data_IF_894670828770
#
_entry.id   IF_894670828770
#
_cell.length_a   1.000
_cell.length_b   1.000
_cell.length_c   1.000
_cell.angle_alpha   90.00
_cell.angle_beta   90.00
_cell.angle_gamma   90.00
#
_symmetry.space_group_name_H-M   'P 1'
#
loop_
_entity.id
_entity.type
_entity.pdbx_description
1 polymer ?
#
# COMPACT_ATOMS: atom_id res chain seq x y z
N UNK A 1 20.43 -15.24 22.58
CA UNK A 1 20.31 -16.61 21.17
C UNK A 1 18.80 -16.19 20.21
N UNK A 2 18.07 -16.08 21.09
CA UNK A 2 16.34 -15.84 20.07
C UNK A 2 16.60 -14.64 19.18
N UNK A 3 17.10 -13.16 19.62
CA UNK A 3 17.13 -12.09 18.79
C UNK A 3 17.77 -12.64 17.51
N UNK A 4 18.66 -13.28 17.32
CA UNK A 4 19.41 -13.07 15.61
C UNK A 4 18.44 -14.27 15.22
N UNK A 5 18.09 -15.54 15.59
CA UNK A 5 17.42 -16.24 15.03
C UNK A 5 16.05 -15.76 14.18
N UNK A 6 15.41 -14.46 14.72
CA UNK A 6 14.14 -14.36 14.43
C UNK A 6 14.83 -13.18 13.21
N UNK A 7 15.50 -12.52 13.54
CA UNK A 7 16.50 -11.69 12.25
C UNK A 7 16.80 -12.59 11.75
N UNK A 8 17.17 -13.97 11.00
CA UNK A 8 16.95 -14.53 9.96
C UNK A 8 16.24 -14.68 9.50
N UNK A 9 15.20 -15.46 10.50
CA UNK A 9 14.20 -15.79 9.86
C UNK A 9 13.06 -14.44 8.86
N UNK A 10 13.48 -13.33 9.70
CA UNK A 10 13.04 -12.44 8.53
C UNK A 10 13.23 -12.19 7.34
N UNK A 11 14.80 -11.97 7.86
CA UNK A 11 15.58 -11.64 6.49
C UNK A 11 15.00 -12.77 5.13
N UNK A 12 14.95 -14.09 5.66
CA UNK A 12 15.02 -14.96 4.96
C UNK A 12 13.80 -15.41 4.30
N UNK A 13 12.36 -14.61 4.92
CA UNK A 13 10.66 -14.66 4.83
C UNK A 13 10.85 -13.53 3.43
N UNK A 14 11.94 -12.59 3.38
CA UNK A 14 11.59 -11.44 2.40
C UNK A 14 13.20 -10.82 1.24
N UNK A 15 13.36 -12.57 1.56
CA UNK A 15 15.18 -13.17 0.56
C UNK A 15 14.56 -12.75 -1.16
N UNK A 16 13.03 -13.46 -1.57
CA UNK A 16 12.56 -12.86 -2.54
C UNK A 16 12.18 -11.94 -2.74
N UNK A 17 11.74 -10.63 -2.09
CA UNK A 17 11.09 -9.83 -2.17
C UNK A 17 11.60 -8.56 -3.43
N UNK A 18 10.95 -8.07 -4.11
CA UNK A 18 11.56 -7.17 -5.35
C UNK A 18 10.47 -6.00 -4.90
N UNK A 19 10.65 -4.89 -5.03
CA UNK A 19 10.08 -3.08 -4.99
C UNK A 19 9.62 -3.48 -6.39
N UNK A 20 10.06 -3.80 -7.62
CA UNK A 20 9.75 -3.80 -8.83
C UNK A 20 8.85 -5.40 -9.39
N UNK A 21 9.06 -6.52 -8.34
CA UNK A 21 8.62 -7.61 -8.64
C UNK A 21 6.69 -7.49 -8.72
N UNK A 22 6.36 -8.12 -9.98
CA UNK A 22 4.56 -7.88 -9.86
C UNK A 22 3.99 -9.14 -9.47
N UNK A 23 3.29 -8.47 -8.30
CA UNK A 23 2.70 -9.44 -7.42
C UNK A 23 0.96 -9.48 -7.58
N UNK A 24 0.48 -10.53 -8.50
CA UNK A 24 -0.94 -10.49 -8.78
C UNK A 24 -1.65 -10.42 -7.30
N UNK A 25 -2.98 -9.93 -7.70
CA UNK A 25 -4.33 -10.16 -6.54
C UNK A 25 -4.53 -11.38 -6.81
N UNK A 26 -5.20 -11.92 -5.51
CA UNK A 26 -6.13 -13.53 -5.24
C UNK A 26 -7.00 -13.40 -6.06
N UNK A 27 -7.72 -13.04 -6.70
CA UNK A 27 -8.56 -12.76 -7.29
C UNK A 27 -8.68 -12.04 -8.47
N UNK A 28 -8.54 -12.25 -9.63
CA UNK A 28 -9.06 -11.00 -10.92
C UNK A 28 -9.46 -11.98 -12.18
N UNK A 29 -10.48 -12.35 -11.74
CA UNK A 29 -11.50 -12.56 -12.48
C UNK A 29 -12.38 -11.83 -13.55
N UNK A 30 -11.86 -10.54 -13.11
CA UNK A 30 -12.36 -9.62 -13.43
C UNK A 30 -12.44 -9.17 -14.88
N UNK A 31 -13.29 -9.01 -15.57
CA UNK A 31 -12.76 -8.70 -17.04
C UNK A 31 -11.82 -7.50 -17.33
N UNK A 32 -11.53 -7.19 -18.15
CA UNK A 32 -10.35 -6.31 -18.62
C UNK A 32 -11.15 -4.79 -18.76
N UNK A 33 -10.50 -3.83 -18.02
CA UNK A 33 -11.07 -2.61 -18.48
C UNK A 33 -11.22 -2.10 -19.91
N UNK A 34 -12.21 -1.56 -20.36
CA UNK A 34 -12.23 -0.79 -21.75
C UNK A 34 -12.96 0.45 -21.24
N UNK A 35 -12.25 1.61 -21.79
CA UNK A 35 -12.76 2.86 -21.77
C UNK A 35 -13.93 3.35 -22.22
N UNK A 36 -15.15 3.52 -22.05
CA UNK A 36 -15.93 4.36 -22.20
C UNK A 36 -15.99 5.77 -22.50
N UNK A 37 -16.55 6.76 -23.11
CA UNK A 37 -16.50 8.20 -23.27
C UNK A 37 -16.96 8.92 -22.02
N UNK A 38 -18.33 8.52 -21.57
CA UNK A 38 -19.13 8.67 -20.38
C UNK A 38 -18.30 8.53 -18.98
N UNK A 39 -17.34 7.52 -18.96
CA UNK A 39 -16.68 7.73 -18.40
C UNK A 39 -14.88 8.33 -18.08
N UNK A 40 -14.83 8.47 -19.46
CA UNK A 40 -13.60 9.44 -19.76
C UNK A 40 -13.89 10.76 -19.65
N UNK A 41 -15.39 11.50 -19.84
CA UNK A 41 -15.67 12.85 -19.57
C UNK A 41 -16.13 13.06 -18.00
N UNK A 42 -16.27 11.84 -17.29
CA UNK A 42 -16.33 12.15 -15.98
C UNK A 42 -15.08 12.54 -15.22
N UNK A 43 -13.89 11.33 -15.57
CA UNK A 43 -13.08 11.60 -15.26
C UNK A 43 -12.09 13.12 -15.94
N UNK A 44 -12.61 13.69 -16.91
CA UNK A 44 -11.84 14.84 -17.10
C UNK A 44 -12.46 16.18 -16.26
N UNK A 45 -13.96 15.60 -15.95
CA UNK A 45 -14.18 16.92 -15.27
C UNK A 45 -13.82 17.27 -13.87
N UNK A 46 -13.27 15.71 -13.65
CA UNK A 46 -12.86 15.59 -12.03
C UNK A 46 -11.70 15.88 -11.96
N UNK A 47 -11.02 15.61 -12.91
CA UNK A 47 -9.64 16.29 -13.22
C UNK A 47 -9.21 17.93 -12.91
N UNK A 48 -9.71 18.43 -13.95
CA UNK A 48 -10.48 19.93 -13.99
C UNK A 48 -10.51 20.76 -12.74
N UNK A 49 -11.94 20.10 -12.33
CA UNK A 49 -12.58 20.36 -10.70
C UNK A 49 -11.34 20.36 -9.63
N UNK A 50 -10.28 18.98 -9.87
CA UNK A 50 -9.33 19.14 -8.26
C UNK A 50 -7.98 20.23 -8.75
N UNK A 51 -7.61 20.76 -10.03
CA UNK A 51 -6.47 21.23 -10.35
C UNK A 51 -7.21 22.90 -9.73
N UNK A 52 -8.41 23.01 -10.46
CA UNK A 52 -8.84 24.28 -10.01
C UNK A 52 -9.02 24.86 -8.72
N UNK A 53 -9.29 23.40 -7.73
CA UNK A 53 -9.28 23.55 -6.09
C UNK A 53 -8.06 23.87 -5.70
N UNK A 54 -6.82 23.46 -6.30
CA UNK A 54 -5.56 23.44 -5.85
C UNK A 54 -4.57 24.25 -6.69
N UNK A 55 -5.56 25.38 -7.09
CA UNK A 55 -5.06 26.53 -8.25
C UNK A 55 -3.76 26.33 -8.78
N UNK A 56 -3.89 24.96 -9.75
CA UNK A 56 -2.69 24.47 -10.78
C UNK A 56 -2.82 25.17 -12.07
N UNK A 57 -1.91 25.42 -12.48
CA UNK A 57 -2.35 25.20 -14.60
C UNK A 57 -3.15 24.41 -14.90
N UNK A 58 -4.08 25.21 -15.52
CA UNK A 58 -4.75 24.05 -16.02
C UNK A 58 -5.18 24.11 -17.66
N UNK A 59 -4.05 25.10 -18.37
CA UNK A 59 -4.31 25.62 -19.51
C UNK A 59 -3.88 24.32 -20.56
N UNK A 60 -2.87 23.41 -20.14
CA UNK A 60 -2.67 22.30 -21.03
C UNK A 60 -3.46 21.01 -20.42
N UNK A 61 -4.36 21.35 -19.65
CA UNK A 61 -5.07 19.73 -18.91
C UNK A 61 -5.46 18.77 -20.18
N UNK A 62 -5.99 17.48 -19.59
CA UNK A 62 -6.20 16.71 -20.71
C UNK A 62 -7.94 17.04 -20.70
N UNK A 63 -8.25 16.55 -22.27
CA UNK A 63 -9.14 16.81 -22.47
C UNK A 63 -10.39 15.77 -23.17
N UNK A 64 -11.66 15.83 -23.35
CA UNK A 64 -12.69 14.96 -24.17
C UNK A 64 -12.23 14.45 -25.22
N UNK A 65 -11.54 15.07 -26.21
CA UNK A 65 -11.00 14.95 -27.19
C UNK A 65 -9.70 13.87 -27.30
N UNK A 66 -8.71 14.07 -25.89
CA UNK A 66 -8.25 12.94 -26.12
C UNK A 66 -8.75 11.45 -25.26
N UNK A 67 -9.43 11.36 -25.71
CA UNK A 67 -10.45 9.78 -25.33
C UNK A 67 -9.28 8.24 -26.11
N UNK A 68 -9.40 8.62 -27.37
CA UNK A 68 -8.78 7.46 -28.29
C UNK A 68 -6.89 7.31 -27.74
N UNK A 69 -6.87 8.30 -27.04
CA UNK A 69 -5.27 8.50 -26.52
C UNK A 69 -5.42 7.76 -25.31
N UNK A 70 -6.21 8.05 -24.47
CA UNK A 70 -6.04 7.10 -23.02
C UNK A 70 -6.66 6.19 -23.37
N UNK A 71 -7.84 5.64 -24.34
CA UNK A 71 -7.89 4.50 -24.40
C UNK A 71 -6.93 3.27 -24.75
N UNK A 72 -6.39 3.69 -25.75
CA UNK A 72 -5.09 2.96 -25.83
C UNK A 72 -4.45 2.55 -24.56
N UNK A 73 -3.92 3.48 -23.94
CA UNK A 73 -3.08 3.98 -23.26
C UNK A 73 -3.57 2.99 -22.05
N UNK A 74 -4.75 2.73 -21.91
CA UNK A 74 -5.29 2.01 -20.68
C UNK A 74 -5.24 0.77 -20.71
N UNK A 75 -5.59 0.40 -22.53
CA UNK A 75 -5.36 -0.92 -23.00
C UNK A 75 -3.89 -1.65 -22.81
N UNK A 76 -3.32 -0.99 -23.22
CA UNK A 76 -1.47 -0.95 -23.47
C UNK A 76 -0.52 -1.21 -21.80
N UNK A 77 -1.12 -0.63 -20.85
CA UNK A 77 -0.68 0.11 -19.50
C UNK A 77 -1.01 -0.71 -18.46
N UNK A 78 -0.05 -0.69 -17.17
CA UNK A 78 -0.82 -1.26 -16.17
C UNK A 78 -0.39 -0.22 -14.76
N UNK A 79 -0.99 -0.33 -14.07
CA UNK A 79 -0.76 1.13 -12.73
C UNK A 79 0.91 0.74 -12.43
N UNK A 80 1.35 2.15 -12.77
CA UNK A 80 2.91 2.79 -12.56
C UNK A 80 2.92 2.02 -10.90
N UNK A 81 2.42 2.04 -10.28
CA UNK A 81 2.54 2.13 -8.19
C UNK A 81 2.73 0.14 -8.35
N UNK A 82 1.91 -0.64 -8.82
CA UNK A 82 1.60 -1.88 -8.55
C UNK A 82 1.42 -2.69 -9.78
N UNK A 83 1.66 -2.55 -10.71
CA UNK A 83 2.27 -3.07 -11.97
C UNK A 83 0.47 -4.19 -12.41
N UNK A 84 -0.34 -4.02 -11.33
CA UNK A 84 -1.82 -4.40 -11.64
C UNK A 84 -2.06 -4.10 -13.30
N UNK A 85 -2.86 -5.16 -13.92
CA UNK A 85 -3.51 -4.54 -14.87
C UNK A 85 -5.34 -3.81 -14.74
N UNK A 86 -5.48 -2.94 -15.44
CA UNK A 86 -6.90 -2.93 -15.45
C UNK A 86 -7.94 -3.32 -15.69
N UNK A 87 -8.81 -3.37 -14.72
CA UNK A 87 -10.05 -4.14 -14.73
C UNK A 87 -11.86 -3.42 -14.23
N UNK A 88 -12.75 -3.87 -14.33
CA UNK A 88 -13.93 -3.40 -13.92
C UNK A 88 -14.17 -3.02 -11.91
N UNK A 89 -12.89 -3.86 -11.39
CA UNK A 89 -12.97 -3.87 -10.17
C UNK A 89 -11.55 -2.86 -9.72
N UNK A 90 -10.50 -2.93 -10.53
CA UNK A 90 -9.62 -1.97 -10.67
C UNK A 90 -9.24 -0.59 -11.72
N UNK A 91 -10.20 -0.09 -11.37
CA UNK A 91 -10.38 0.72 -12.62
C UNK A 91 -9.16 1.81 -12.78
N UNK A 92 -8.94 2.23 -13.93
CA UNK A 92 -7.75 3.00 -13.85
C UNK A 92 -7.83 4.68 -13.58
N UNK A 93 -7.01 5.02 -13.12
CA UNK A 93 -6.92 6.63 -13.21
C UNK A 93 -5.78 7.22 -13.37
N UNK A 94 -5.44 8.91 -13.80
CA UNK A 94 -4.74 9.31 -14.16
C UNK A 94 -4.03 10.14 -12.52
N UNK A 95 -2.78 9.70 -12.43
CA UNK A 95 -1.65 10.24 -11.47
C UNK A 95 -0.82 11.08 -11.70
N UNK A 96 -1.03 12.24 -10.85
CA UNK A 96 0.21 13.58 -11.67
C UNK A 96 1.48 13.07 -11.23
N UNK A 97 2.22 12.84 -12.44
CA UNK A 97 3.98 12.70 -12.12
C UNK A 97 4.32 13.76 -11.16
N UNK A 98 4.29 15.28 -11.17
CA UNK A 98 4.58 16.14 -10.36
C UNK A 98 3.29 17.08 -10.32
N UNK A 99 2.85 16.76 -8.68
CA UNK A 99 1.65 17.45 -7.66
C UNK A 99 1.75 18.32 -7.81
N UNK A 100 2.92 19.49 -8.06
CA UNK A 100 2.64 21.09 -8.26
C UNK A 100 2.09 21.41 -9.68
N UNK A 101 1.86 20.39 -10.73
CA UNK A 101 1.33 20.52 -11.83
C UNK A 101 -0.05 19.88 -12.26
N UNK A 102 -0.64 20.54 -13.12
CA UNK A 102 -2.09 20.25 -13.69
C UNK A 102 -2.06 18.73 -14.53
N UNK A 103 -3.56 18.14 -14.67
CA UNK A 103 -3.11 17.17 -15.16
C UNK A 103 -3.41 17.12 -17.09
N UNK A 104 -1.70 17.82 -17.44
CA UNK A 104 -1.02 17.60 -18.67
C UNK A 104 -1.09 15.98 -18.99
N UNK A 105 -1.17 16.13 -20.72
CA UNK A 105 -0.58 14.49 -21.28
C UNK A 105 1.21 14.04 -20.68
N UNK A 106 1.66 15.28 -20.33
CA UNK A 106 3.36 14.82 -20.26
C UNK A 106 3.43 14.53 -18.76
N UNK A 107 2.51 15.24 -17.93
CA UNK A 107 2.42 15.27 -16.54
C UNK A 107 1.31 13.83 -15.76
N UNK A 108 1.33 12.48 -16.38
CA UNK A 108 0.28 12.03 -16.50
C UNK A 108 0.74 10.53 -16.27
N UNK A 109 0.60 9.66 -15.37
CA UNK A 109 0.55 7.94 -15.27
C UNK A 109 -0.38 7.20 -15.20
N UNK A 110 -0.88 6.54 -15.97
CA UNK A 110 -1.85 5.03 -15.26
C UNK A 110 -2.08 4.66 -14.28
N UNK A 111 -2.89 4.82 -12.99
CA UNK A 111 -2.82 4.21 -11.90
C UNK A 111 -4.07 3.72 -11.69
N UNK A 112 -4.36 2.57 -10.36
CA UNK A 112 -5.42 2.78 -10.25
C UNK A 112 -5.58 3.26 -8.70
N UNK A 113 -7.18 3.34 -8.25
CA UNK A 113 -7.66 3.72 -7.38
C UNK A 113 -6.98 3.81 -6.37
N UNK A 114 -6.60 2.64 -5.59
CA UNK A 114 -6.21 2.42 -4.26
C UNK A 114 -4.97 3.12 -4.02
N UNK A 115 -4.25 2.71 -5.62
CA UNK A 115 -2.51 3.17 -4.93
C UNK A 115 -2.38 4.28 -5.49
N UNK A 116 -3.14 5.10 -6.24
CA UNK A 116 -3.28 6.55 -5.95
C UNK A 116 -4.25 7.01 -4.72
N UNK A 117 -4.92 6.67 -4.26
CA UNK A 117 -5.34 7.29 -3.01
C UNK A 117 -4.71 6.79 -1.94
N UNK A 118 -3.51 5.92 -1.65
CA UNK A 118 -2.75 5.25 -0.83
C UNK A 118 -1.27 6.35 -1.19
N UNK A 119 -1.16 6.52 -1.54
CA UNK A 119 -0.39 7.56 -2.29
C UNK A 119 -0.29 8.72 -2.18
N UNK A 120 -1.46 9.15 -2.46
CA UNK A 120 -2.12 10.84 -1.92
C UNK A 120 -0.50 11.73 -2.12
N UNK A 121 -0.74 12.79 -1.40
CA UNK A 121 0.55 13.54 -1.51
C UNK A 121 1.78 13.16 -1.14
N UNK A 122 1.99 12.06 -0.94
CA UNK A 122 3.40 11.49 0.48
C UNK A 122 4.32 11.03 -0.81
N UNK A 123 5.31 10.81 -1.09
CA UNK A 123 6.32 9.84 -1.42
C UNK A 123 6.06 8.95 -2.10
N UNK A 124 5.83 8.76 -3.47
CA UNK A 124 5.90 7.72 -4.33
C UNK A 124 6.35 6.85 -3.88
N UNK A 125 7.80 6.83 -4.14
CA UNK A 125 8.41 5.13 -3.77
C UNK A 125 8.17 5.15 -2.61
N UNK A 126 7.93 5.50 -1.34
CA UNK A 126 7.47 4.97 -0.51
C UNK A 126 6.49 4.12 -0.06
N UNK A 127 5.00 4.99 -0.90
CA UNK A 127 4.13 4.13 -1.02
C UNK A 127 4.01 3.32 -1.89
N UNK A 128 4.56 3.48 -3.14
CA UNK A 128 5.11 1.50 -3.73
C UNK A 128 5.63 0.70 -2.88
N UNK A 129 6.70 1.25 -2.00
CA UNK A 129 6.94 0.32 -1.07
C UNK A 129 6.13 -0.44 0.08
N UNK A 130 5.46 0.09 -0.04
CA UNK A 130 4.40 -0.35 1.02
C UNK A 130 3.40 -1.04 0.31
N UNK A 131 2.88 -1.04 -0.93
CA UNK A 131 1.91 -1.88 -1.47
C UNK A 131 2.22 -3.09 -1.86
N UNK A 132 3.85 -2.70 -2.48
CA UNK A 132 4.40 -4.45 -3.16
C UNK A 132 5.07 -5.22 -1.78
N UNK A 133 5.29 -4.49 -0.78
CA UNK A 133 5.21 -5.09 0.13
C UNK A 133 3.99 -5.90 0.82
N UNK A 134 3.15 -5.45 0.98
CA UNK A 134 1.64 -5.79 1.09
C UNK A 134 1.15 -6.43 0.57
N UNK A 135 1.81 -6.55 -0.77
CA UNK A 135 1.06 -8.30 -1.56
C UNK A 135 1.87 -8.79 -1.36
N UNK A 136 3.33 -8.95 -1.20
CA UNK A 136 3.86 -9.75 -1.24
C UNK A 136 3.66 -10.44 0.03
N UNK A 137 3.19 -10.08 1.43
CA UNK A 137 2.94 -10.79 2.36
C UNK A 137 1.28 -11.66 2.31
N UNK A 138 0.59 -10.79 1.49
CA UNK A 138 -0.46 -11.32 1.11
C UNK A 138 0.01 -12.82 0.28
N UNK A 139 0.36 -12.50 -0.74
CA UNK A 139 0.83 -13.80 -1.28
C UNK A 139 1.50 -15.09 -0.68
N UNK A 140 2.29 -14.61 0.52
CA UNK A 140 3.24 -15.52 0.82
C UNK A 140 2.78 -16.14 2.56
N UNK A 141 1.35 -15.60 2.24
CA UNK A 141 0.82 -15.70 4.15
C UNK A 141 1.51 -15.32 5.15
N UNK A 142 2.18 -14.13 5.26
CA UNK A 142 3.09 -14.01 5.14
C UNK A 142 2.48 -12.77 6.51
N UNK A 143 3.07 -12.12 7.85
CA UNK A 143 1.76 -11.99 8.88
C UNK A 143 2.23 -10.24 8.22
N UNK A 144 1.11 -9.78 8.70
CA UNK A 144 0.74 -8.13 8.39
C UNK A 144 0.45 -7.40 9.93
N UNK A 145 0.82 -6.18 9.73
CA UNK A 145 0.20 -5.40 10.57
C UNK A 145 -1.52 -5.12 10.48
N UNK A 146 -1.95 -5.76 11.69
CA UNK A 146 -3.43 -5.96 12.36
C UNK A 146 -3.66 -4.33 12.17
N UNK A 147 -4.70 -3.79 11.41
CA UNK A 147 -4.88 -2.00 11.48
C UNK A 147 -6.57 -2.06 12.56
N UNK A 148 -6.79 -3.62 12.49
CA UNK A 148 -8.29 -3.34 12.94
C UNK A 148 -8.51 -3.93 14.42
N UNK A 149 -8.69 -3.44 15.50
CA UNK A 149 -8.68 -3.88 16.55
C UNK A 149 -9.66 -4.70 17.29
N UNK A 150 -11.02 -4.89 16.68
CA UNK A 150 -11.99 -5.95 16.94
C UNK A 150 -11.58 -7.32 16.44
N UNK A 151 -11.06 -7.14 14.94
CA UNK A 151 -10.41 -8.05 14.32
C UNK A 151 -9.02 -8.68 15.45
N UNK A 152 -8.50 -7.70 15.90
CA UNK A 152 -7.14 -8.18 16.71
C UNK A 152 -7.49 -9.23 18.03
N UNK A 153 -8.80 -8.71 18.73
CA UNK A 153 -9.53 -9.23 19.80
C UNK A 153 -9.94 -10.59 19.72
N UNK A 154 -10.69 -10.64 18.36
CA UNK A 154 -10.80 -12.06 17.75
C UNK A 154 -10.00 -13.11 17.73
N UNK A 155 -9.18 -12.92 16.90
CA UNK A 155 -8.29 -13.52 16.26
C UNK A 155 -7.41 -14.16 18.03
N UNK A 156 -7.18 -12.72 18.98
CA UNK A 156 -6.19 -13.05 19.72
C UNK A 156 -7.09 -14.39 21.27
N UNK A 157 -8.54 -14.51 21.05
CA UNK A 157 -9.34 -15.17 21.61
C UNK A 157 -8.54 -16.53 21.16
N UNK A 158 -8.57 -16.57 20.10
CA UNK A 158 -9.19 -18.27 19.38
C UNK A 158 -7.44 -18.78 19.80
N UNK A 159 -6.68 -18.10 19.85
CA UNK A 159 -5.18 -18.25 20.18
C UNK A 159 -4.81 -19.09 21.62
N UNK A 160 -4.53 -20.04 22.12
CA UNK A 160 -4.16 -21.16 22.98
C UNK A 160 -3.16 -21.88 22.96
N UNK A 161 -1.84 -21.17 23.15
CA UNK A 161 -0.50 -21.79 23.67
C UNK A 161 0.04 -22.61 22.82
N UNK A 162 1.50 -22.81 22.22
CA UNK A 162 2.78 -22.14 22.62
C UNK A 162 3.55 -22.67 21.64
N UNK A 163 4.77 -22.27 22.01
CA UNK A 163 6.37 -22.24 21.20
C UNK A 163 6.27 -21.61 19.80
N UNK A 164 5.03 -20.26 19.55
CA UNK A 164 5.39 -19.16 18.41
C UNK A 164 6.03 -17.95 18.83
N UNK A 165 6.94 -17.51 18.42
CA UNK A 165 7.41 -16.06 18.97
C UNK A 165 6.07 -15.23 18.17
N UNK A 166 5.22 -14.67 18.89
CA UNK A 166 4.70 -13.86 18.67
C UNK A 166 4.68 -12.22 19.58
N UNK A 167 5.00 -11.66 18.60
CA UNK A 167 5.61 -10.26 18.64
C UNK A 167 4.26 -9.83 19.21
N UNK A 168 3.55 -9.96 20.38
CA UNK A 168 2.20 -8.77 20.59
C UNK A 168 3.03 -7.56 20.64
N UNK A 169 2.68 -6.69 19.90
CA UNK A 169 3.02 -5.17 20.16
C UNK A 169 1.07 -4.52 20.34
N UNK A 170 0.86 -3.81 20.89
CA UNK A 170 -0.60 -3.12 20.60
C UNK A 170 -0.10 -1.44 20.84
N UNK A 171 -0.76 -1.05 19.80
CA UNK A 171 -0.44 0.53 20.14
C UNK A 171 -2.04 1.28 19.67
N UNK A 172 -2.48 2.16 20.68
CA UNK A 172 -3.30 2.66 20.67
C UNK A 172 -3.66 4.13 20.11
N UNK A 173 -3.88 4.72 19.38
CA UNK A 173 -3.57 6.07 18.70
C UNK A 173 -4.37 6.38 20.05
N UNK A 174 -3.67 7.90 19.91
CA UNK A 174 -3.77 9.35 20.75
C UNK A 174 -3.55 8.86 22.70
N UNK A 175 -2.96 7.34 22.57
CA UNK A 175 -2.83 6.78 23.96
C UNK A 175 -1.23 6.53 24.08
N UNK A 176 -0.84 5.71 23.21
CA UNK A 176 0.36 5.67 23.15
C UNK A 176 1.35 6.79 22.58
N UNK A 177 2.86 6.56 23.24
CA UNK A 177 3.75 7.37 22.25
C UNK A 177 4.96 6.73 21.16
N UNK A 178 5.37 7.62 20.65
CA UNK A 178 5.90 7.36 19.69
C UNK A 178 7.39 6.52 20.12
N UNK A 179 7.86 5.35 19.78
CA UNK A 179 9.01 4.64 20.28
C UNK A 179 9.88 5.25 19.28
N UNK A 180 11.26 5.28 19.15
CA UNK A 180 11.86 5.58 17.68
C UNK A 180 13.59 5.01 18.10
N UNK A 181 13.72 4.28 17.72
CA UNK A 181 15.11 3.64 17.45
C UNK A 181 16.06 4.84 17.28
N UNK A 182 17.30 4.68 18.35
CA UNK A 182 18.16 5.83 18.24
C UNK A 182 19.23 4.90 18.92
N UNK A 183 20.46 5.25 17.03
CA UNK A 183 22.04 4.48 17.85
C UNK A 183 23.06 5.54 17.76
N UNK A 184 23.23 5.06 19.05
CA UNK A 184 24.46 5.56 19.57
C UNK A 184 25.98 5.53 19.17
N UNK A 185 26.30 5.91 17.91
CA UNK A 185 27.42 5.73 17.10
C UNK A 185 28.85 5.40 18.44
N UNK A 186 29.14 6.13 19.43
CA UNK A 186 30.22 6.16 20.33
C UNK A 186 30.24 4.48 21.01
N UNK A 187 28.79 4.23 21.76
CA UNK A 187 28.88 3.11 22.02
C UNK A 187 28.24 1.92 21.17
N UNK A 188 28.34 1.85 19.91
CA UNK A 188 27.64 0.93 19.15
C UNK A 188 26.39 0.28 19.72
N UNK A 189 25.54 1.03 20.19
CA UNK A 189 24.37 0.47 20.78
C UNK A 189 23.10 1.30 20.08
N UNK A 190 22.29 0.17 20.32
CA UNK A 190 20.51 0.92 19.49
C UNK A 190 19.96 0.97 20.72
N UNK A 191 19.37 2.63 21.17
CA UNK A 191 18.54 2.44 22.28
C UNK A 191 17.24 2.70 21.93
N UNK A 192 16.22 2.64 22.99
CA UNK A 192 14.92 3.44 22.40
C UNK A 192 14.82 4.19 22.95
N UNK A 193 14.13 5.44 22.21
CA UNK A 193 13.79 6.64 22.85
C UNK A 193 11.97 6.86 22.54
N UNK A 194 11.29 7.24 23.70
CA UNK A 194 9.90 7.96 23.40
C UNK A 194 9.64 9.39 23.41
N UNK A 195 9.07 9.41 22.08
CA UNK A 195 9.14 10.57 21.90
C UNK A 195 7.60 11.12 22.56
N UNK A 196 7.64 12.24 22.67
CA UNK A 196 6.22 13.26 23.01
C UNK A 196 5.16 12.96 22.00
N UNK A 197 5.44 12.67 20.73
CA UNK A 197 4.60 12.81 19.91
C UNK A 197 3.71 11.84 19.83
N UNK A 198 2.35 11.57 20.20
CA UNK A 198 1.19 10.43 20.53
C UNK A 198 1.42 9.81 18.53
N UNK A 199 1.43 8.66 18.94
CA UNK A 199 0.78 7.51 17.66
C UNK A 199 -0.80 7.73 17.09
N UNK A 200 -1.02 8.80 15.78
CA UNK A 200 -1.95 8.78 15.06
C UNK A 200 -2.71 7.86 14.60
N UNK A 201 -2.36 6.76 13.91
CA UNK A 201 -2.51 5.46 13.59
C UNK A 201 -1.72 4.38 13.97
N UNK A 202 -2.02 3.13 14.60
CA UNK A 202 -0.95 2.26 14.36
C UNK A 202 -1.53 0.97 15.50
N UNK A 203 -2.26 -0.04 15.04
CA UNK A 203 -2.52 -1.10 15.32
C UNK A 203 -1.26 -2.47 14.66
N UNK A 204 -0.44 -3.05 15.62
CA UNK A 204 0.78 -3.68 15.49
C UNK A 204 0.75 -5.00 15.19
N UNK A 205 1.02 -5.71 14.27
CA UNK A 205 1.05 -7.37 13.87
C UNK A 205 1.32 -8.21 15.13
N UNK A 206 0.00 -9.16 14.95
CA UNK A 206 0.73 -10.77 15.28
C UNK A 206 0.76 -11.58 14.54
N UNK A 207 2.35 -12.11 14.67
CA UNK A 207 3.04 -12.81 13.45
C UNK A 207 2.50 -13.95 13.81
N UNK A 208 1.89 -14.75 13.43
CA UNK A 208 0.96 -15.94 13.74
C UNK A 208 1.77 -16.89 12.80
N UNK A 209 2.56 -17.81 12.89
CA UNK A 209 3.17 -18.93 11.94
C UNK A 209 2.00 -20.43 12.73
N UNK A 210 0.49 -20.34 12.30
CA UNK A 210 0.21 -21.25 12.26
C UNK A 210 0.06 -22.25 11.38
N UNK A 211 1.09 -23.13 11.72
CA UNK A 211 0.35 -24.38 11.39
C UNK A 211 -1.10 -24.96 11.82
N UNK A 212 -1.58 -24.53 10.79
CA UNK A 212 -3.23 -24.82 11.31
C UNK A 212 -3.18 -26.30 10.83
N UNK A 213 -3.29 -27.66 12.03
CA UNK A 213 -3.78 -28.77 11.97
C UNK A 213 -5.01 -28.47 11.41
N UNK A 214 -5.55 -28.47 10.75
CA UNK A 214 -7.15 -28.76 10.50
C UNK A 214 -7.38 -30.32 10.54
N UNK A 215 -7.37 -30.64 11.90
CA UNK A 215 -7.82 -31.97 11.75
C UNK A 215 -9.76 -31.91 12.23
N UNK A 216 -10.10 -32.09 11.28
CA UNK A 216 -11.50 -31.96 11.08
C UNK A 216 -12.07 -33.32 12.07
N UNK A 217 -12.82 -32.57 12.87
CA UNK A 217 -14.03 -33.47 13.51
C UNK A 217 -15.17 -32.52 13.30
#
# INVERSE_FOLDING_TARGET
MAACSNAIKYAKAYEDFDINGIYPNFDDLSQKFYLTENYWQSKVRGYLSQDKHKKRDTTNNVQDNDFDYFKQLFKVSNCCICGCKFTFDNKPTLDRIDNSKGHSKDNVLPCCLYCNCFCSDKDKNIGKLFIQLRKYCMIRCLPTNLTDIDVYHLIRKWITGGLSNVMHRVNRSGIDFIKRLYYNKEAKKVTVLTTDHRIILMFIIVVVNVFVNFQLL
#
